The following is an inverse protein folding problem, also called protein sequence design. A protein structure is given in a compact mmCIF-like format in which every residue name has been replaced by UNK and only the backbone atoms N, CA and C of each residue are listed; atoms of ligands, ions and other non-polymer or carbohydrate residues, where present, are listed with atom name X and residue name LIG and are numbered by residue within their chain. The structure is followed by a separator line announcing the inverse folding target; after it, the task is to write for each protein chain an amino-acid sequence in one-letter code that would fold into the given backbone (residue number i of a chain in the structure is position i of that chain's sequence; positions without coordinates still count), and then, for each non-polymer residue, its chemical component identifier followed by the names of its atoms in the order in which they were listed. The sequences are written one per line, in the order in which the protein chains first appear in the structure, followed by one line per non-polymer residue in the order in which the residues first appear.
data_IF_650168053982
#
_entry.id   IF_650168053982
#
_cell.length_a   1.000
_cell.length_b   1.000
_cell.length_c   1.000
_cell.angle_alpha   90.00
_cell.angle_beta   90.00
_cell.angle_gamma   90.00
#
_symmetry.space_group_name_H-M   'P 1'
#
loop_
_entity.id
_entity.type
_entity.pdbx_description
1 polymer ?
#
# COMPACT_ATOMS: atom_id res chain seq x y z
N UNK A 1 -35.51 21.26 -34.48
CA UNK A 1 -34.59 22.27 -33.35
C UNK A 1 -34.25 23.58 -33.73
N UNK A 2 -34.79 24.53 -33.11
CA UNK A 2 -34.68 25.64 -33.35
C UNK A 2 -33.31 26.67 -33.78
N UNK A 3 -33.26 27.70 -34.32
CA UNK A 3 -31.93 27.79 -34.69
C UNK A 3 -30.76 28.13 -33.83
N UNK A 4 -31.02 28.72 -32.39
CA UNK A 4 -30.47 28.64 -31.45
C UNK A 4 -30.14 27.55 -30.74
N UNK A 5 -31.27 26.58 -31.05
CA UNK A 5 -30.36 24.74 -30.59
C UNK A 5 -28.93 24.11 -31.23
N UNK A 6 -29.36 24.82 -32.08
CA UNK A 6 -28.22 24.33 -33.36
C UNK A 6 -26.81 24.87 -33.21
N UNK A 7 -26.83 26.63 -32.57
CA UNK A 7 -25.66 27.03 -32.15
C UNK A 7 -25.14 26.39 -31.00
N UNK A 8 -25.83 26.52 -29.94
CA UNK A 8 -25.62 25.95 -28.89
C UNK A 8 -24.56 24.24 -28.84
N UNK A 9 -25.38 23.52 -29.56
CA UNK A 9 -24.74 22.46 -30.28
C UNK A 9 -23.39 22.31 -30.55
N UNK A 10 -23.18 23.57 -32.07
CA UNK A 10 -22.06 23.49 -32.57
C UNK A 10 -21.05 24.04 -31.25
N UNK A 11 -21.62 25.04 -30.65
CA UNK A 11 -20.58 25.61 -29.77
C UNK A 11 -19.91 24.86 -28.65
N UNK A 12 -20.84 23.57 -28.30
CA UNK A 12 -20.22 22.69 -27.53
C UNK A 12 -19.28 21.39 -27.93
N UNK A 13 -19.66 20.89 -29.17
CA UNK A 13 -18.89 20.47 -30.35
C UNK A 13 -17.57 20.89 -30.48
N UNK A 14 -17.55 22.36 -31.44
CA UNK A 14 -15.97 22.65 -31.17
C UNK A 14 -15.56 22.85 -29.65
N UNK A 15 -15.98 22.84 -28.60
CA UNK A 15 -14.89 23.27 -27.41
C UNK A 15 -14.93 21.47 -27.06
N UNK A 16 -15.79 20.77 -26.94
CA UNK A 16 -15.07 19.46 -27.04
C UNK A 16 -13.92 19.20 -28.02
N UNK A 17 -13.98 19.51 -29.73
CA UNK A 17 -12.68 19.28 -30.61
C UNK A 17 -12.07 20.20 -30.37
N UNK A 18 -12.05 21.14 -29.87
CA UNK A 18 -10.31 21.82 -29.10
C UNK A 18 -9.93 21.42 -27.77
N UNK A 19 -10.71 21.01 -26.81
CA UNK A 19 -10.35 20.62 -25.82
C UNK A 19 -8.98 19.02 -26.05
N UNK A 20 -9.61 18.25 -27.13
CA UNK A 20 -9.87 16.98 -27.40
C UNK A 20 -7.97 17.11 -28.41
N UNK A 21 -7.86 17.94 -28.67
CA UNK A 21 -6.85 18.72 -29.78
C UNK A 21 -5.63 18.91 -29.09
N UNK A 22 -5.76 19.64 -27.93
CA UNK A 22 -5.10 19.79 -26.71
C UNK A 22 -4.48 18.99 -26.40
N UNK A 23 -5.65 18.31 -25.39
CA UNK A 23 -5.27 16.86 -24.32
C UNK A 23 -4.22 16.07 -25.71
N UNK A 24 -4.53 15.85 -26.68
CA UNK A 24 -3.62 15.31 -27.93
C UNK A 24 -2.50 15.97 -28.07
N UNK A 25 -2.48 17.19 -28.48
CA UNK A 25 -1.29 18.37 -28.29
C UNK A 25 -0.21 17.94 -27.31
N UNK A 26 -0.86 17.82 -25.78
CA UNK A 26 -0.18 17.78 -24.82
C UNK A 26 0.59 16.61 -24.58
N UNK A 27 -0.04 15.44 -25.40
CA UNK A 27 0.38 14.03 -24.88
C UNK A 27 0.98 13.52 -26.00
N UNK A 28 1.40 14.01 -27.36
CA UNK A 28 1.99 13.75 -28.25
C UNK A 28 3.69 14.94 -27.97
N UNK A 29 3.40 15.76 -26.71
CA UNK A 29 4.21 16.63 -26.45
C UNK A 29 5.04 15.78 -25.16
N UNK A 30 4.44 14.76 -24.30
CA UNK A 30 4.66 14.39 -23.39
C UNK A 30 5.94 13.47 -23.45
N UNK A 31 6.98 13.66 -23.41
CA UNK A 31 8.57 12.94 -23.38
C UNK A 31 9.20 12.44 -22.02
N UNK A 32 8.86 11.90 -21.12
CA UNK A 32 9.40 11.73 -19.89
C UNK A 32 10.74 11.70 -20.43
N UNK A 33 11.34 12.68 -19.51
CA UNK A 33 12.93 13.29 -19.73
C UNK A 33 13.79 12.56 -19.67
N UNK A 34 13.57 11.47 -18.53
CA UNK A 34 14.98 10.31 -18.39
C UNK A 34 13.94 8.84 -18.55
N UNK A 35 14.58 7.94 -19.83
CA UNK A 35 14.04 6.33 -19.67
C UNK A 35 14.45 6.13 -18.66
N UNK A 36 14.46 5.61 -17.06
CA UNK A 36 14.73 4.87 -16.10
C UNK A 36 15.73 3.56 -17.03
N UNK A 37 16.63 2.91 -17.03
CA UNK A 37 17.14 2.15 -17.47
C UNK A 37 17.36 1.27 -15.87
N UNK A 38 16.90 0.49 -15.82
CA UNK A 38 17.43 -0.42 -14.50
C UNK A 38 18.58 -1.00 -14.63
N UNK A 39 19.15 -0.91 -13.22
CA UNK A 39 20.33 -0.93 -13.16
C UNK A 39 20.80 -2.56 -13.66
N UNK A 40 19.88 -3.18 -13.68
CA UNK A 40 20.14 -4.70 -13.68
C UNK A 40 20.93 -5.38 -12.56
N UNK A 41 21.02 -4.51 -11.83
CA UNK A 41 21.73 -5.14 -10.34
C UNK A 41 20.71 -6.22 -9.77
N UNK A 42 21.25 -7.59 -9.96
CA UNK A 42 20.27 -8.75 -8.96
C UNK A 42 20.47 -8.28 -7.54
N UNK A 43 19.75 -7.85 -7.06
CA UNK A 43 19.29 -8.33 -5.41
C UNK A 43 19.54 -9.66 -5.36
N UNK A 44 20.60 -10.04 -4.25
CA UNK A 44 20.12 -11.14 -3.41
C UNK A 44 19.83 -11.07 -2.72
N UNK A 45 18.22 -11.96 -2.33
CA UNK A 45 17.56 -11.90 -1.73
C UNK A 45 17.05 -13.58 -0.68
N UNK A 46 17.18 -13.53 -0.35
CA UNK A 46 16.88 -15.16 0.84
C UNK A 46 15.44 -15.02 0.69
N UNK A 47 15.11 -15.76 -0.46
CA UNK A 47 13.76 -16.22 -1.16
C UNK A 47 12.80 -17.09 -0.22
N UNK A 48 13.87 -17.97 0.66
CA UNK A 48 12.94 -18.83 1.80
C UNK A 48 12.22 -18.32 2.57
N UNK A 49 13.10 -17.48 3.44
CA UNK A 49 12.98 -16.51 4.32
C UNK A 49 11.79 -16.45 4.38
N UNK A 50 11.59 -15.03 3.27
CA UNK A 50 10.63 -14.19 2.52
C UNK A 50 9.74 -15.05 2.58
N UNK A 51 9.29 -16.23 2.02
CA UNK A 51 8.39 -16.78 1.89
C UNK A 51 7.46 -17.41 3.06
N UNK A 52 8.57 -17.87 4.22
CA UNK A 52 8.30 -18.68 5.70
C UNK A 52 8.00 -17.33 6.31
N UNK A 53 8.36 -15.81 6.16
CA UNK A 53 8.02 -14.76 7.33
C UNK A 53 6.57 -14.61 6.21
N UNK A 54 5.96 -14.55 5.06
CA UNK A 54 5.11 -14.24 4.71
C UNK A 54 3.71 -15.62 5.52
N UNK A 55 4.30 -16.39 4.85
CA UNK A 55 3.72 -17.58 5.55
C UNK A 55 2.84 -17.52 7.01
N UNK A 56 3.88 -17.31 8.03
CA UNK A 56 3.58 -16.43 9.51
C UNK A 56 2.63 -15.45 9.71
N UNK A 57 2.85 -14.05 9.19
CA UNK A 57 2.01 -13.44 8.98
C UNK A 57 0.76 -13.53 8.36
N UNK A 58 0.08 -14.64 7.61
CA UNK A 58 -0.61 -15.25 6.76
C UNK A 58 -1.54 -15.81 8.22
N UNK A 59 -0.84 -16.52 8.73
CA UNK A 59 -1.53 -17.68 9.56
C UNK A 59 -2.14 -16.98 10.96
N UNK A 60 -1.63 -15.42 10.42
CA UNK A 60 -2.36 -14.39 12.05
C UNK A 60 -3.52 -13.93 11.00
N UNK A 61 -4.72 -14.29 11.78
CA UNK A 61 -6.06 -14.27 11.51
C UNK A 61 -6.86 -13.23 11.89
N UNK A 62 -6.25 -12.18 11.28
CA UNK A 62 -6.51 -10.38 11.92
C UNK A 62 -7.58 -9.46 11.10
N UNK A 63 -8.78 -10.39 11.48
CA UNK A 63 -9.81 -9.97 10.69
C UNK A 63 -10.13 -9.07 11.59
N UNK A 64 -10.93 -8.05 10.57
CA UNK A 64 -11.44 -6.71 11.22
C UNK A 64 -12.58 -6.56 10.65
N UNK A 65 -13.54 -6.48 11.45
CA UNK A 65 -15.25 -5.67 11.34
C UNK A 65 -15.67 -4.89 11.83
N UNK A 66 -16.74 -4.33 10.83
CA UNK A 66 -17.71 -2.89 11.96
C UNK A 66 -18.49 -2.78 13.04
N UNK A 67 -18.04 -4.55 13.38
CA UNK A 67 -19.04 -4.33 14.66
C UNK A 67 -18.09 -5.11 15.82
N UNK A 68 -16.76 -4.30 16.66
CA UNK A 68 -15.79 -4.79 17.39
C UNK A 68 -16.22 -5.99 18.15
N UNK A 69 -17.25 -6.45 18.23
CA UNK A 69 -17.48 -7.69 19.46
C UNK A 69 -17.15 -8.82 18.59
N UNK A 70 -16.65 -8.81 17.15
CA UNK A 70 -16.41 -9.87 16.24
C UNK A 70 -15.00 -10.09 15.86
N UNK A 71 -14.45 -8.93 16.57
CA UNK A 71 -12.69 -8.91 16.53
C UNK A 71 -12.18 -10.12 17.50
N UNK A 72 -11.07 -10.59 17.02
CA UNK A 72 -10.45 -11.38 17.85
C UNK A 72 -9.10 -10.85 17.74
N UNK A 73 -8.82 -9.96 19.22
CA UNK A 73 -8.27 -9.11 19.31
C UNK A 73 -6.47 -9.73 19.72
N UNK A 74 -6.79 -11.43 20.26
CA UNK A 74 -5.73 -12.38 20.02
C UNK A 74 -4.55 -12.39 19.29
N UNK A 75 -5.49 -12.44 17.64
CA UNK A 75 -5.02 -12.57 16.85
C UNK A 75 -4.55 -11.31 16.17
N UNK A 76 -4.21 -10.00 16.67
CA UNK A 76 -3.74 -9.15 16.20
C UNK A 76 -2.58 -9.29 16.74
N UNK A 77 -2.66 -9.28 18.55
CA UNK A 77 -1.75 -9.40 19.50
C UNK A 77 -0.37 -10.32 18.99
N UNK A 78 -0.73 -11.47 18.72
CA UNK A 78 -0.03 -12.65 18.00
C UNK A 78 0.69 -11.97 16.42
N UNK A 79 0.10 -11.06 15.77
CA UNK A 79 0.71 -10.59 14.40
C UNK A 79 1.66 -9.35 15.32
N UNK A 80 1.17 -8.75 16.03
CA UNK A 80 2.12 -7.60 16.46
C UNK A 80 3.25 -7.99 17.23
N UNK A 81 3.36 -9.48 17.94
CA UNK A 81 4.21 -9.66 18.65
C UNK A 81 5.03 -10.77 17.73
N UNK A 82 4.92 -11.49 16.41
CA UNK A 82 5.38 -12.10 15.27
C UNK A 82 6.72 -10.58 15.15
N UNK A 83 6.17 -9.63 14.78
CA UNK A 83 6.88 -9.30 13.68
C UNK A 83 8.62 -8.19 14.31
N UNK A 84 8.55 -7.95 15.90
CA UNK A 84 9.80 -8.49 16.43
C UNK A 84 10.84 -10.04 16.42
N UNK A 85 10.29 -10.73 15.88
CA UNK A 85 11.07 -12.32 15.86
C UNK A 85 11.26 -12.56 14.62
N UNK A 86 10.18 -11.83 13.34
CA UNK A 86 10.87 -12.30 11.96
C UNK A 86 11.55 -11.10 11.58
N UNK A 87 11.84 -9.90 12.19
CA UNK A 87 12.60 -9.02 11.65
C UNK A 87 13.62 -8.22 13.18
N UNK A 88 14.36 -8.95 13.54
CA UNK A 88 15.32 -8.67 14.85
C UNK A 88 16.07 -7.34 14.44
N UNK A 89 16.30 -6.98 13.52
CA UNK A 89 17.65 -6.13 12.96
C UNK A 89 16.69 -4.76 13.39
N UNK A 90 15.32 -4.58 12.66
CA UNK A 90 14.54 -3.78 12.53
C UNK A 90 14.18 -3.21 14.00
N UNK A 91 13.79 -4.24 14.93
CA UNK A 91 13.63 -4.51 16.34
C UNK A 91 14.46 -3.75 17.33
N UNK A 92 15.71 -3.94 16.92
CA UNK A 92 16.94 -3.73 17.35
C UNK A 92 17.65 -2.17 17.10
N UNK A 93 17.13 -1.38 15.79
CA UNK A 93 17.52 -0.36 15.93
C UNK A 93 16.85 0.62 15.24
N UNK A 94 15.14 0.17 15.09
CA UNK A 94 14.38 1.17 15.00
C UNK A 94 13.25 1.49 16.29
N UNK A 95 12.96 2.73 16.55
CA UNK A 95 11.96 3.19 17.50
C UNK A 95 10.67 2.50 17.43
N UNK A 96 9.74 1.43 18.07
CA UNK A 96 8.69 1.26 17.65
C UNK A 96 7.64 1.88 18.62
N UNK A 97 6.58 2.54 18.15
CA UNK A 97 4.96 2.67 19.10
C UNK A 97 4.09 2.27 18.21
N UNK A 98 2.70 1.70 19.40
CA UNK A 98 1.55 1.76 19.02
C UNK A 98 0.56 2.66 19.23
N UNK A 99 0.27 3.05 18.15
CA UNK A 99 -0.99 4.58 17.97
C UNK A 99 -1.90 4.26 17.74
N UNK A 100 -3.15 4.79 18.86
CA UNK A 100 -4.35 4.07 18.99
C UNK A 100 -4.53 2.50 19.20
N UNK A 101 -5.13 1.65 18.43
CA UNK A 101 -5.62 0.36 19.19
C UNK A 101 -4.72 -0.29 18.31
N UNK A 102 -4.63 0.05 17.18
CA UNK A 102 -3.84 -1.01 16.02
C UNK A 102 -3.45 -0.43 15.20
N UNK A 103 -2.79 0.55 15.09
CA UNK A 103 -1.81 1.43 14.59
C UNK A 103 -0.37 1.21 14.82
N UNK A 104 0.49 0.38 14.22
CA UNK A 104 1.86 0.47 14.63
C UNK A 104 3.00 1.48 13.65
N UNK A 105 3.81 1.93 14.63
CA UNK A 105 4.55 2.96 13.73
C UNK A 105 5.91 2.72 14.14
N UNK A 106 7.06 2.13 13.17
CA UNK A 106 7.82 2.32 13.32
C UNK A 106 8.98 3.53 12.84
N UNK A 107 10.20 3.99 13.31
CA UNK A 107 10.91 5.03 12.83
C UNK A 107 12.36 4.52 13.29
N UNK A 108 13.03 4.45 11.41
CA UNK A 108 14.44 4.26 11.21
C UNK A 108 14.99 5.49 11.09
N UNK A 109 15.51 5.84 12.20
CA UNK A 109 16.41 7.32 11.81
C UNK A 109 17.35 7.01 10.84
N UNK A 110 17.50 8.68 10.88
CA UNK A 110 18.79 8.68 9.38
C UNK A 110 19.77 9.32 9.71
N UNK A 111 20.42 10.00 8.72
CA UNK A 111 21.76 10.51 9.16
C UNK A 111 21.71 11.89 9.66
N UNK A 112 20.47 12.21 9.06
CA UNK A 112 20.36 13.79 8.69
C UNK A 112 19.23 14.42 9.06
N UNK A 113 18.52 15.46 9.79
CA UNK A 113 17.70 16.00 9.70
C UNK A 113 16.49 16.27 8.33
N UNK A 114 15.72 16.07 8.24
CA UNK A 114 14.99 16.39 7.10
C UNK A 114 13.34 15.91 7.25
N UNK A 115 12.69 16.28 6.14
CA UNK A 115 11.36 15.56 6.16
C UNK A 115 11.31 14.05 5.69
N UNK A 116 10.56 13.23 6.57
CA UNK A 116 10.97 11.78 6.45
C UNK A 116 9.95 10.99 5.08
N UNK A 117 10.45 9.82 4.61
CA UNK A 117 9.05 9.07 4.03
C UNK A 117 8.58 8.51 4.93
N UNK A 118 7.54 7.94 4.65
CA UNK A 118 6.30 7.13 5.12
C UNK A 118 6.19 5.78 4.58
N UNK A 119 6.32 4.54 5.04
CA UNK A 119 6.03 3.58 3.73
C UNK A 119 4.65 2.61 4.52
N UNK A 120 3.59 2.62 4.00
CA UNK A 120 2.29 2.42 4.82
C UNK A 120 2.04 0.91 4.10
N UNK A 121 1.09 0.19 4.82
CA UNK A 121 0.45 -1.04 4.24
C UNK A 121 -0.81 -1.04 5.87
N UNK A 122 -1.23 -2.04 5.76
CA UNK A 122 -2.06 -2.22 6.76
C UNK A 122 -2.12 -3.93 6.56
N UNK A 123 -2.26 -5.09 7.73
CA UNK A 123 -2.24 -5.92 8.26
C UNK A 123 -3.04 -6.52 8.93
N UNK A 124 -4.65 -5.76 8.35
CA UNK A 124 -6.27 -6.59 8.91
C UNK A 124 -6.40 -7.04 7.53
N UNK A 125 -7.71 -7.64 7.65
CA UNK A 125 -7.87 -8.44 6.44
C UNK A 125 -9.48 -8.13 6.85
N UNK A 126 -10.28 -8.62 5.34
CA UNK A 126 -11.58 -8.97 5.54
C UNK A 126 -12.02 -10.24 5.87
N UNK A 127 -13.24 -10.50 6.31
CA UNK A 127 -13.55 -11.96 6.47
C UNK A 127 -13.69 -12.76 4.92
N UNK A 128 -13.55 -14.10 5.87
CA UNK A 128 -13.82 -15.17 4.40
C UNK A 128 -14.92 -15.73 4.62
N UNK A 129 -15.43 -16.23 3.51
CA UNK A 129 -16.64 -17.77 3.22
C UNK A 129 -15.98 -18.72 2.76
N UNK A 130 -15.05 -19.60 3.83
CA UNK A 130 -14.41 -20.53 3.65
C UNK A 130 -14.59 -21.52 2.66
N UNK A 131 -16.02 -22.00 2.43
CA UNK A 131 -16.26 -22.88 1.24
C UNK A 131 -16.69 -22.38 -0.02
N UNK A 132 -15.98 -21.14 0.34
CA UNK A 132 -15.57 -20.65 -1.40
C UNK A 132 -14.58 -20.44 -1.94
N UNK A 133 -13.21 -20.96 -0.87
CA UNK A 133 -12.04 -20.99 -0.65
C UNK A 133 -11.66 -22.49 -1.57
N UNK A 134 -10.72 -22.34 -2.34
CA UNK A 134 -10.15 -23.46 -3.11
C UNK A 134 -9.35 -24.04 -1.74
N UNK A 135 -8.63 -23.21 -1.48
CA UNK A 135 -7.90 -23.59 0.28
C UNK A 135 -7.86 -23.09 0.87
N UNK A 136 -7.51 -23.36 2.35
CA UNK A 136 -7.82 -22.87 3.48
C UNK A 136 -7.51 -21.94 3.96
N UNK A 137 -8.11 -20.61 3.75
CA UNK A 137 -8.11 -19.08 3.71
C UNK A 137 -6.85 -18.66 4.61
N UNK A 138 -6.37 -19.36 5.56
CA UNK A 138 -5.38 -18.69 7.03
C UNK A 138 -3.84 -20.07 6.90
N UNK A 139 -3.92 -20.88 5.61
CA UNK A 139 -2.98 -21.87 6.28
C UNK A 139 -1.40 -21.52 5.59
N UNK A 140 -2.05 -20.12 4.63
CA UNK A 140 -0.73 -20.11 3.63
C UNK A 140 -0.02 -21.09 3.23
N UNK A 141 -0.93 -21.83 1.77
CA UNK A 141 -0.39 -22.99 1.08
C UNK A 141 0.36 -22.50 0.27
N UNK A 142 1.59 -23.15 0.45
CA UNK A 142 3.16 -22.65 -0.63
C UNK A 142 2.41 -24.19 -1.91
N UNK A 143 2.42 -23.91 -3.05
CA UNK A 143 1.96 -24.67 -4.56
C UNK A 143 2.29 -24.22 -5.50
N UNK A 144 3.06 -24.91 -6.04
CA UNK A 144 3.73 -24.34 -7.55
C UNK A 144 4.17 -23.32 -7.67
N UNK A 145 4.76 -22.77 -6.71
CA UNK A 145 5.42 -21.32 -6.18
C UNK A 145 4.61 -20.00 -6.68
N UNK A 146 2.84 -20.28 -5.98
CA UNK A 146 2.18 -19.84 -5.84
C UNK A 146 1.91 -20.00 -4.09
N UNK A 147 1.78 -19.06 -3.36
CA UNK A 147 1.48 -18.31 -2.15
C UNK A 147 -0.13 -18.27 -1.95
N UNK A 148 -0.77 -19.14 -1.53
CA UNK A 148 -2.19 -19.00 -1.01
C UNK A 148 -3.05 -18.65 0.32
N UNK A 149 -3.54 -17.61 0.13
CA UNK A 149 -3.62 -16.96 1.55
C UNK A 149 -4.70 -15.79 1.52
N UNK A 150 -5.43 -15.56 2.77
CA UNK A 150 -6.12 -13.96 2.26
C UNK A 150 -4.94 -12.99 3.41
N UNK A 151 -5.02 -11.74 2.35
CA UNK A 151 -3.98 -10.97 3.04
C UNK A 151 -2.76 -10.84 2.44
N UNK A 152 -2.52 -12.57 1.39
CA UNK A 152 -1.44 -12.08 0.43
C UNK A 152 -1.18 -11.10 -0.53
N UNK A 153 -2.13 -10.78 -1.05
CA UNK A 153 -1.90 -9.59 -1.70
C UNK A 153 -2.59 -8.08 -1.05
N UNK A 154 -4.06 -8.12 -0.17
CA UNK A 154 -3.91 -6.84 0.13
C UNK A 154 -4.32 -7.19 1.78
N UNK A 155 -2.56 -6.67 2.66
CA UNK A 155 -2.33 -6.48 2.09
C UNK A 155 -0.93 -6.58 2.80
N UNK A 156 -0.91 -7.70 3.32
CA UNK A 156 0.56 -8.49 4.40
C UNK A 156 2.01 -8.68 2.92
N UNK A 157 1.43 -8.78 2.17
CA UNK A 157 2.72 -8.94 0.71
C UNK A 157 3.10 -7.79 1.13
N UNK A 158 2.64 -6.41 1.00
CA UNK A 158 3.29 -5.28 0.71
C UNK A 158 4.18 -4.63 2.36
N UNK A 159 3.33 -5.39 3.16
CA UNK A 159 3.90 -5.36 4.63
C UNK A 159 5.56 -6.09 4.79
N UNK A 160 5.62 -7.39 4.29
CA UNK A 160 6.12 -8.10 4.56
C UNK A 160 7.15 -7.73 3.23
N UNK A 161 6.99 -6.95 2.18
CA UNK A 161 8.18 -6.30 1.20
C UNK A 161 9.27 -5.10 1.67
N UNK A 162 8.25 -4.32 2.92
CA UNK A 162 8.75 -3.39 3.16
C UNK A 162 9.54 -3.80 4.02
N UNK A 163 9.36 -4.53 5.15
CA UNK A 163 10.00 -5.08 6.58
C UNK A 163 10.94 -5.90 6.21
N UNK A 164 11.34 -6.50 4.63
CA UNK A 164 12.56 -7.55 4.67
C UNK A 164 13.21 -6.81 4.19
N UNK A 165 12.87 -5.53 2.95
CA UNK A 165 13.55 -4.67 2.46
C UNK A 165 14.38 -3.94 3.47
N UNK A 166 13.90 -3.40 4.43
CA UNK A 166 14.61 -2.93 5.66
C UNK A 166 15.37 -3.64 6.64
N UNK A 167 15.05 -5.08 7.01
CA UNK A 167 15.51 -6.29 7.98
C UNK A 167 16.69 -6.36 6.84
N UNK A 168 17.02 -6.52 5.77
CA UNK A 168 18.24 -6.82 5.30
C UNK A 168 19.06 -5.74 5.35
N UNK A 169 18.65 -4.57 4.88
CA UNK A 169 19.73 -3.38 4.54
C UNK A 169 20.13 -2.63 6.31
N UNK A 170 19.52 -2.87 6.71
CA UNK A 170 19.50 -2.78 8.40
C UNK A 170 20.17 -3.52 8.90
N UNK A 171 20.63 -4.88 8.28
CA UNK A 171 21.57 -5.77 8.82
C UNK A 171 23.23 -5.80 7.65
N UNK A 172 22.46 -5.52 6.52
CA UNK A 172 23.93 -4.84 5.90
C UNK A 172 24.62 -3.02 6.62
N UNK A 173 24.23 -2.58 7.65
CA UNK A 173 24.39 -1.64 8.11
C UNK A 173 24.12 -0.52 7.35
N UNK A 174 23.14 -0.49 6.39
CA UNK A 174 22.27 0.63 5.56
C UNK A 174 21.97 1.90 6.82
N UNK A 175 22.02 3.28 6.74
CA UNK A 175 21.12 4.16 7.15
C UNK A 175 20.85 5.13 6.20
N UNK A 176 19.10 5.33 6.45
CA UNK A 176 18.76 6.19 5.73
C UNK A 176 19.56 7.72 5.39
N UNK A 177 19.33 8.30 4.76
CA UNK A 177 19.97 10.18 5.05
C UNK A 177 18.80 10.90 5.73
N UNK A 178 17.55 10.89 5.55
CA UNK A 178 16.21 11.19 6.17
C UNK A 178 15.86 10.01 6.97
N UNK A 179 15.24 10.18 8.17
CA UNK A 179 14.20 9.17 8.72
C UNK A 179 12.76 8.41 7.57
N UNK A 180 13.13 7.33 8.33
CA UNK A 180 11.47 6.26 7.14
C UNK A 180 10.52 6.01 8.06
N UNK A 181 9.88 6.46 8.08
CA UNK A 181 8.87 5.72 9.41
C UNK A 181 7.83 4.77 8.49
N UNK A 182 7.87 3.43 9.12
CA UNK A 182 6.90 2.46 8.73
C UNK A 182 5.37 2.31 9.21
N UNK A 183 4.26 2.48 8.96
CA UNK A 183 3.01 2.40 9.46
C UNK A 183 2.31 2.18 9.19
N UNK A 184 1.96 0.71 9.89
CA UNK A 184 0.79 -0.27 9.78
C UNK A 184 -0.32 -0.41 10.82
N UNK A 185 -1.46 -0.03 9.64
CA UNK A 185 -2.63 0.11 10.38
C UNK A 185 -3.67 -1.24 10.38
N UNK A 186 -4.17 -1.74 11.87
CA UNK A 186 -4.79 -2.80 11.70
C UNK A 186 -6.56 -3.00 11.53
N UNK A 187 -6.49 -1.78 11.02
CA UNK A 187 -7.97 -1.72 11.11
C UNK A 187 -8.62 -0.74 9.52
N UNK A 188 -8.11 -0.88 8.25
CA UNK A 188 -8.52 -0.05 7.12
C UNK A 188 -9.34 -0.49 6.74
N UNK A 189 -9.65 -2.24 6.40
CA UNK A 189 -10.66 -2.39 5.81
C UNK A 189 -12.24 -2.15 6.49
N UNK A 190 -11.88 -1.66 7.61
CA UNK A 190 -13.10 -1.02 7.94
C UNK A 190 -13.19 0.50 8.08
N UNK A 191 -12.88 1.47 7.27
CA UNK A 191 -12.44 2.49 7.41
C UNK A 191 -11.81 2.72 9.35
N UNK A 192 -10.97 2.26 9.79
CA UNK A 192 -10.95 2.26 11.56
C UNK A 192 -10.37 3.77 11.47
N UNK A 193 -9.38 3.87 12.79
CA UNK A 193 -9.17 4.65 13.43
C UNK A 193 -7.65 4.85 13.26
N UNK A 194 -6.73 3.74 13.25
CA UNK A 194 -5.60 3.70 13.37
C UNK A 194 -4.48 4.44 12.40
N UNK A 195 -4.93 4.60 10.76
CA UNK A 195 -4.50 5.07 9.93
C UNK A 195 -4.18 7.05 10.22
N UNK A 196 -5.92 7.55 10.76
CA UNK A 196 -6.18 9.13 11.23
C UNK A 196 -5.29 9.13 12.44
N UNK A 197 -5.64 8.46 13.78
CA UNK A 197 -4.19 8.32 14.72
C UNK A 197 -3.13 9.00 14.56
N UNK A 198 -2.26 7.98 13.10
CA UNK A 198 -0.94 7.94 12.94
C UNK A 198 -0.68 9.61 12.50
N UNK A 199 -1.56 10.06 11.57
CA UNK A 199 -1.62 11.06 10.74
C UNK A 199 -1.33 12.12 12.17
N UNK A 200 -2.42 12.17 13.19
CA UNK A 200 -2.52 13.16 14.51
C UNK A 200 -1.16 13.05 15.07
N UNK A 201 -0.60 12.03 15.10
CA UNK A 201 0.83 12.06 15.97
C UNK A 201 1.79 12.44 15.01
N UNK A 202 1.58 12.48 13.97
CA UNK A 202 2.97 13.55 12.74
C UNK A 202 2.62 15.00 13.12
N UNK A 203 1.35 15.38 12.99
CA UNK A 203 0.82 16.55 13.27
C UNK A 203 0.89 17.31 14.91
N UNK A 204 0.85 16.30 16.15
CA UNK A 204 1.37 16.40 17.38
C UNK A 204 2.77 16.80 17.17
N UNK A 205 3.31 16.15 16.66
CA UNK A 205 4.98 16.24 16.59
C UNK A 205 5.58 17.36 16.01
N UNK A 206 4.52 18.02 14.71
CA UNK A 206 5.50 18.57 13.66
C UNK A 206 6.11 18.74 12.83
N UNK A 207 5.70 16.94 12.39
CA UNK A 207 7.10 16.21 11.59
C UNK A 207 6.21 16.86 9.92
N UNK A 208 6.95 17.40 9.61
CA UNK A 208 6.07 17.22 7.65
C UNK A 208 6.75 16.17 6.88
N UNK A 209 6.03 15.64 6.38
CA UNK A 209 6.20 14.22 5.61
C UNK A 209 6.56 14.61 4.14
N UNK A 210 7.77 14.26 3.67
CA UNK A 210 7.77 14.53 2.14
C UNK A 210 7.56 13.28 1.39
N UNK A 211 7.51 11.98 1.50
CA UNK A 211 6.93 11.11 0.54
C UNK A 211 5.52 10.20 1.19
N UNK A 212 4.80 9.91 1.29
CA UNK A 212 3.94 8.45 1.29
C UNK A 212 4.10 8.12 0.69
N UNK A 213 4.31 6.57 0.82
CA UNK A 213 4.13 5.41 -0.30
C UNK A 213 3.29 4.53 0.78
N UNK A 214 1.81 4.11 -0.03
CA UNK A 214 1.01 3.25 0.13
C UNK A 214 0.81 1.93 -0.88
N UNK A 215 -0.37 1.61 -0.27
CA UNK A 215 -1.05 -0.03 -1.18
C UNK A 215 -1.24 0.57 -2.52
N UNK A 216 -1.65 -0.12 -3.08
CA UNK A 216 -1.99 0.01 -4.57
C UNK A 216 -1.39 -0.15 -6.01
N UNK A 217 -2.14 0.41 -7.19
CA UNK A 217 -1.12 -0.29 -8.40
C UNK A 217 -0.94 -1.38 -8.15
N UNK A 218 -1.19 -1.57 -10.20
CA UNK A 218 -1.09 -3.31 -10.14
C UNK A 218 -0.30 -2.73 -11.61
N UNK A 219 0.47 -4.15 -12.16
CA UNK A 219 0.91 -4.10 -13.65
C UNK A 219 -0.57 -4.89 -14.63
N UNK A 220 -1.03 -4.25 -15.19
CA UNK A 220 -1.87 -3.92 -16.03
C UNK A 220 -1.57 -4.60 -17.44
N UNK A 221 -2.42 -5.78 -17.99
CA UNK A 221 -2.60 -5.80 -19.40
C UNK A 221 -3.57 -5.96 -20.47
N UNK A 222 -4.06 -5.03 -21.50
CA UNK A 222 -4.68 -5.05 -22.57
C UNK A 222 -6.40 -4.07 -21.49
N UNK A 223 -6.14 -3.86 -20.72
CA UNK A 223 -6.79 -2.62 -19.92
C UNK A 223 -7.19 -1.10 -20.75
N UNK A 224 -5.93 -0.73 -21.14
CA UNK A 224 -5.85 0.60 -22.06
C UNK A 224 -6.41 0.36 -23.52
N UNK A 225 -7.28 0.92 -23.55
CA UNK A 225 -7.98 1.33 -25.32
C UNK A 225 -6.11 1.59 -26.28
N UNK A 226 -6.01 0.85 -26.99
CA UNK A 226 -4.36 0.89 -27.90
C UNK A 226 -3.53 0.91 -26.93
N UNK A 227 -3.19 0.47 -26.09
CA UNK A 227 -1.72 -0.12 -25.03
C UNK A 227 -2.09 -1.42 -25.21
N UNK A 228 -0.92 -2.15 -25.73
CA UNK A 228 -0.28 -3.49 -25.65
C UNK A 228 0.37 -4.35 -24.83
N UNK A 229 1.35 -3.34 -24.42
CA UNK A 229 2.34 -3.72 -23.49
C UNK A 229 1.77 -3.56 -22.08
N UNK A 230 1.84 -4.40 -21.35
CA UNK A 230 1.90 -4.16 -19.80
C UNK A 230 2.26 -2.82 -19.36
N UNK A 231 1.19 -2.26 -18.67
CA UNK A 231 1.44 -1.42 -18.03
C UNK A 231 1.50 -1.09 -15.96
N UNK A 232 2.61 -0.58 -15.75
CA UNK A 232 3.04 -0.25 -14.62
C UNK A 232 2.03 1.05 -14.09
N UNK A 233 0.72 0.54 -13.13
CA UNK A 233 0.04 1.62 -12.41
C UNK A 233 0.60 2.51 -11.16
N UNK A 234 0.81 3.84 -11.18
CA UNK A 234 1.40 4.97 -9.99
C UNK A 234 0.09 5.55 -9.60
N UNK A 235 -0.58 5.18 -8.95
CA UNK A 235 -1.55 6.31 -8.13
C UNK A 235 -0.64 7.66 -7.56
N UNK A 236 -1.33 8.80 -8.33
CA UNK A 236 -0.38 9.86 -7.16
C UNK A 236 -1.03 10.68 -6.01
N UNK A 237 -2.27 9.92 -5.88
CA UNK A 237 -2.96 11.04 -5.27
C UNK A 237 -4.32 9.51 -4.78
N UNK A 238 -5.33 9.97 -3.83
CA UNK A 238 -6.22 9.50 -3.37
C UNK A 238 -7.79 10.05 -3.43
N UNK A 239 -9.11 9.66 -3.80
CA UNK A 239 -10.14 10.18 -3.57
C UNK A 239 -10.36 9.80 -2.21
N UNK A 240 -11.45 10.90 -1.67
CA UNK A 240 -12.10 10.78 -0.27
C UNK A 240 -13.18 10.08 -0.84
N UNK A 241 -13.71 9.31 -0.17
CA UNK A 241 -14.95 8.22 -0.13
C UNK A 241 -16.01 8.77 1.18
N UNK A 242 -17.35 9.06 -0.07
CA UNK A 242 -18.32 9.35 1.27
C UNK A 242 -19.42 8.18 0.77
N UNK A 243 -20.26 7.60 1.57
CA UNK A 243 -21.50 6.53 1.68
C UNK A 243 -22.70 7.21 2.16
N UNK A 244 -23.32 7.68 1.05
CA UNK A 244 -24.85 8.31 1.81
C UNK A 244 -26.04 7.04 1.46
N UNK A 245 -26.45 6.93 2.04
CA UNK A 245 -27.41 6.04 2.64
C UNK A 245 -28.76 7.35 2.69
N UNK A 246 -29.77 7.05 1.74
CA UNK A 246 -31.11 7.53 1.32
C UNK A 246 -32.35 6.44 2.08
N UNK A 247 -33.16 7.12 2.88
CA UNK A 247 -33.81 6.46 3.97
C UNK A 247 -35.57 7.11 3.76
#
# INVERSE_FOLDING_TARGET
MGKKAKWIVAGIGAGAAALGAVLVARAARFNPKDQYQASGTKIDLDEEKIVNDMQEMIRCKTISYNDPSLIDETEFEKFRNLLPELYPNIHDNCSRQLIGKTGILYRWMGKEEGDPTVLMSHYDVVPVEEDQWEKPAFEAILENGELWGRGTLDTKGTLCGIMEAAEKLIGEGFTPNHDIYFAFCGDEEVNGTSCPAIVEWFEEHGIHIAMVVDEGGAVVEGVFPGVKQPCGLIGIAEKGMMNVRYT
#
